data_IF_447516469485
#
_entry.id   IF_447516469485
#
_cell.length_a   1.000
_cell.length_b   1.000
_cell.length_c   1.000
_cell.angle_alpha   90.00
_cell.angle_beta   90.00
_cell.angle_gamma   90.00
#
_symmetry.space_group_name_H-M   'P 1'
#
loop_
_entity.id
_entity.type
_entity.pdbx_description
1 polymer ?
#
# COMPACT_ATOMS: atom_id res chain seq x y z
N UNK A 1 0.87 -16.12 -1.29
CA UNK A 1 1.50 -15.12 -2.36
C UNK A 1 2.20 -14.50 -1.44
N UNK A 2 3.47 -14.22 -2.71
CA UNK A 2 4.77 -13.36 -1.89
C UNK A 2 5.01 -11.84 -2.66
N UNK A 3 4.64 -11.00 -1.48
CA UNK A 3 4.72 -9.87 -2.01
C UNK A 3 6.36 -9.29 -1.38
N UNK A 4 6.99 -8.52 -2.37
CA UNK A 4 8.51 -8.19 -1.71
C UNK A 4 8.25 -6.92 -0.46
N UNK A 5 9.17 -7.02 0.33
CA UNK A 5 8.68 -6.42 1.77
C UNK A 5 8.44 -4.63 1.05
N UNK A 6 9.32 -4.55 0.52
CA UNK A 6 9.60 -2.92 0.28
C UNK A 6 7.56 -2.33 -0.12
N UNK A 7 7.46 -3.42 -1.11
CA UNK A 7 5.88 -3.21 -1.88
C UNK A 7 4.83 -3.53 -1.03
N UNK A 8 5.12 -4.53 -0.31
CA UNK A 8 3.99 -4.44 0.70
C UNK A 8 3.80 -3.16 1.75
N UNK A 9 4.93 -2.44 2.07
CA UNK A 9 4.90 -1.62 2.79
C UNK A 9 4.14 -0.17 2.49
N UNK A 10 4.47 -0.06 0.92
CA UNK A 10 3.68 1.06 0.40
C UNK A 10 2.29 0.46 0.12
N UNK A 11 1.90 -0.73 -0.13
CA UNK A 11 0.17 -1.24 -0.26
C UNK A 11 0.17 -0.82 1.21
N UNK A 12 0.35 -1.64 2.36
CA UNK A 12 -0.17 -1.41 3.27
C UNK A 12 -0.56 0.31 4.18
N UNK A 13 0.68 1.43 3.81
CA UNK A 13 -0.37 2.81 3.48
C UNK A 13 -1.78 2.94 3.27
N UNK A 14 -2.35 2.11 2.47
CA UNK A 14 -3.95 2.92 1.38
C UNK A 14 -4.83 1.75 2.36
N UNK A 15 -4.00 1.29 3.21
CA UNK A 15 -4.96 -0.14 3.92
C UNK A 15 -6.01 0.53 4.50
N UNK A 16 -5.41 1.89 5.53
CA UNK A 16 -6.71 2.35 6.39
C UNK A 16 -7.44 3.39 5.55
N UNK A 17 -6.96 3.70 4.17
CA UNK A 17 -8.13 4.28 3.52
C UNK A 17 -7.92 4.19 2.34
N UNK A 18 -8.29 3.43 1.69
CA UNK A 18 -8.15 2.92 0.42
C UNK A 18 -8.93 3.73 -0.93
N UNK A 19 -9.63 4.95 -0.02
CA UNK A 19 -9.85 5.88 -1.24
C UNK A 19 -9.51 7.02 -1.41
N UNK A 20 -8.15 7.10 -0.34
CA UNK A 20 -7.81 8.71 -0.20
C UNK A 20 -6.55 8.46 -1.16
N UNK A 21 -5.94 9.71 -1.70
CA UNK A 21 -5.35 10.04 -2.18
C UNK A 21 -3.81 10.94 -1.34
N UNK A 22 -2.84 10.03 -1.89
CA UNK A 22 -1.56 10.51 -1.06
C UNK A 22 -0.54 10.69 -1.76
N UNK A 23 0.02 12.17 -1.34
CA UNK A 23 1.30 12.79 -1.91
C UNK A 23 2.56 11.59 -1.99
N UNK A 24 3.38 11.50 -2.64
CA UNK A 24 4.92 10.72 -2.96
C UNK A 24 5.69 10.89 -1.70
N UNK A 25 5.81 11.38 -0.89
CA UNK A 25 6.40 11.98 -0.09
C UNK A 25 5.73 11.50 1.33
N UNK A 26 4.52 11.52 1.35
CA UNK A 26 3.72 10.88 2.24
C UNK A 26 3.73 9.42 2.57
N UNK A 27 3.78 8.63 1.31
CA UNK A 27 4.07 7.60 1.12
C UNK A 27 5.07 7.09 1.76
N UNK A 28 6.05 8.08 1.45
CA UNK A 28 7.78 7.95 1.79
C UNK A 28 7.85 7.56 3.49
N UNK A 29 7.48 8.25 3.97
CA UNK A 29 7.20 9.00 5.23
C UNK A 29 6.60 7.65 5.86
N UNK A 30 5.44 7.03 5.95
CA UNK A 30 4.49 6.76 5.74
C UNK A 30 5.28 4.98 6.05
N UNK A 31 5.20 4.47 5.39
CA UNK A 31 6.13 3.28 4.81
C UNK A 31 7.42 2.80 4.96
N UNK A 32 8.31 4.04 5.25
CA UNK A 32 9.17 4.04 6.16
C UNK A 32 10.31 3.20 4.64
N UNK A 33 10.11 3.42 3.32
CA UNK A 33 11.04 2.84 2.57
C UNK A 33 11.44 4.52 1.77
N UNK A 34 12.51 4.28 1.01
CA UNK A 34 12.92 5.36 0.44
C UNK A 34 12.06 6.18 -0.39
N UNK A 35 11.99 7.50 -0.80
CA UNK A 35 11.53 8.07 -2.11
C UNK A 35 11.66 7.86 -2.94
N UNK A 36 13.22 7.45 -3.73
CA UNK A 36 13.39 6.71 -4.58
C UNK A 36 12.84 5.65 -5.18
N UNK A 37 12.73 4.67 -4.06
CA UNK A 37 12.05 3.27 -3.92
C UNK A 37 10.77 2.97 -4.12
N UNK A 38 10.35 4.20 -3.43
CA UNK A 38 8.30 4.67 -3.36
C UNK A 38 8.17 4.47 -4.97
N UNK A 39 8.50 5.39 -5.58
CA UNK A 39 8.48 6.18 -6.81
C UNK A 39 8.45 5.19 -7.80
N UNK A 40 9.74 4.26 -8.04
CA UNK A 40 9.93 3.46 -8.65
C UNK A 40 8.39 2.58 -8.49
N UNK A 41 8.72 1.62 -7.38
CA UNK A 41 7.64 0.74 -6.99
C UNK A 41 6.19 1.70 -7.66
N UNK A 42 5.69 2.53 -7.47
CA UNK A 42 4.18 3.17 -8.05
C UNK A 42 4.17 3.30 -9.14
N UNK A 43 5.57 3.60 -9.91
CA UNK A 43 5.40 3.80 -11.22
C UNK A 43 4.92 1.87 -12.17
N UNK A 44 5.81 1.07 -11.52
CA UNK A 44 4.98 -0.47 -11.46
C UNK A 44 4.06 -0.27 -11.59
N UNK A 45 3.05 -0.02 -10.44
CA UNK A 45 2.02 -0.17 -10.10
C UNK A 45 0.81 0.81 -10.85
N UNK A 46 1.42 1.56 -11.61
CA UNK A 46 0.49 2.53 -12.40
C UNK A 46 0.08 1.81 -13.71
N UNK A 47 1.40 1.26 -14.38
CA UNK A 47 1.81 0.41 -15.32
C UNK A 47 0.36 -0.45 -15.68
N UNK A 48 0.52 -1.11 -14.63
CA UNK A 48 -0.20 -2.17 -14.05
C UNK A 48 -1.76 -2.16 -14.18
N UNK A 49 -1.92 -0.66 -14.13
CA UNK A 49 -3.45 -0.54 -13.65
C UNK A 49 -4.18 -0.50 -12.42
N UNK A 50 -2.59 -0.76 -11.08
CA UNK A 50 -3.79 -0.93 -9.76
C UNK A 50 -3.59 0.73 -9.03
N UNK A 51 -3.03 1.62 -9.26
CA UNK A 51 -2.75 2.54 -9.26
C UNK A 51 -2.90 3.51 -10.14
N UNK A 52 -3.45 5.11 -9.76
CA UNK A 52 -3.34 5.97 -10.66
C UNK A 52 -2.73 7.51 -9.96
N UNK A 53 -2.17 7.98 -11.33
CA UNK A 53 -1.32 9.41 -10.53
C UNK A 53 -1.80 10.20 -11.07
N UNK A 54 -1.76 11.00 -10.16
CA UNK A 54 -2.16 12.65 -10.48
C UNK A 54 -1.32 14.09 -10.11
N UNK A 55 -0.67 14.39 -11.20
CA UNK A 55 0.20 15.95 -10.61
C UNK A 55 -0.43 17.24 -10.72
N UNK A 56 0.19 18.30 -9.58
CA UNK A 56 -0.46 19.10 -9.59
C UNK A 56 0.83 19.98 -8.90
N UNK A 57 0.90 21.02 -9.70
CA UNK A 57 1.90 21.94 -9.33
C UNK A 57 3.16 21.73 -8.73
N UNK A 58 4.02 20.49 -9.62
CA UNK A 58 5.10 19.90 -8.97
C UNK A 58 4.47 18.50 -8.04
N UNK A 59 3.56 18.55 -7.39
CA UNK A 59 3.23 17.61 -6.17
C UNK A 59 2.40 16.14 -7.18
N UNK A 60 3.38 15.02 -6.82
CA UNK A 60 2.60 13.78 -7.26
C UNK A 60 1.76 12.80 -6.22
N UNK A 61 0.89 12.81 -6.84
CA UNK A 61 -0.27 11.93 -5.79
C UNK A 61 -0.56 10.53 -6.08
N UNK A 62 -0.95 9.59 -5.48
CA UNK A 62 -1.13 8.28 -6.01
C UNK A 62 -2.77 7.83 -5.19
N UNK A 63 -3.29 7.21 -5.75
CA UNK A 63 -4.68 6.69 -5.38
C UNK A 63 -5.06 4.87 -5.91
N UNK A 64 -5.13 4.39 -5.17
CA UNK A 64 -5.42 2.44 -5.28
C UNK A 64 -6.38 3.29 -6.65
N UNK A 65 -6.54 1.87 -7.34
CA UNK A 65 -6.89 2.05 -8.33
C UNK A 65 -8.03 0.90 -8.10
N UNK A 66 -9.19 1.47 -7.54
CA UNK A 66 -9.80 -0.20 -6.61
C UNK A 66 -10.68 -0.67 -7.74
N UNK A 67 -11.06 -0.61 -9.25
CA UNK A 67 -11.79 -1.50 -10.49
C UNK A 67 -10.15 -2.39 -10.49
N UNK A 68 -9.49 -2.38 -10.25
CA UNK A 68 -8.49 -3.48 -10.30
C UNK A 68 -8.37 -4.70 -9.61
N UNK A 69 -8.92 -5.54 -10.11
CA UNK A 69 -9.16 -6.73 -9.11
C UNK A 69 -8.67 -7.31 -8.38
N UNK A 70 -7.26 -7.41 -9.21
CA UNK A 70 -6.27 -8.29 -8.80
C UNK A 70 -5.75 -7.36 -7.52
N UNK A 71 -5.49 -5.90 -7.50
CA UNK A 71 -5.33 -4.88 -6.40
C UNK A 71 -6.21 -5.05 -5.08
N UNK A 72 -7.72 -5.58 -5.12
CA UNK A 72 -8.64 -5.42 -4.44
C UNK A 72 -8.42 -6.86 -3.49
N UNK A 73 -8.12 -7.91 -3.94
CA UNK A 73 -7.09 -9.38 -3.99
C UNK A 73 -6.43 -9.28 -2.77
N UNK A 74 -4.99 -8.27 -3.39
CA UNK A 74 -3.92 -8.36 -2.50
C UNK A 74 -3.99 -7.31 -1.59
N UNK A 75 -5.13 -6.20 -1.43
CA UNK A 75 -5.71 -5.50 -0.20
C UNK A 75 -6.03 -6.92 1.13
N UNK A 76 -7.04 -7.68 0.32
CA UNK A 76 -7.82 -8.29 0.97
C UNK A 76 -6.62 -9.46 2.12
N UNK A 77 -5.86 -9.61 1.20
CA UNK A 77 -4.67 -10.48 1.39
C UNK A 77 -4.05 -9.90 2.74
N UNK A 78 -3.42 -8.93 2.67
CA UNK A 78 -2.95 -8.04 3.50
C UNK A 78 -3.56 -7.51 4.59
N UNK A 79 -5.09 -7.08 4.72
CA UNK A 79 -5.26 -7.22 5.42
C UNK A 79 -6.01 -7.92 6.45
N UNK A 80 -5.82 -9.89 5.61
CA UNK A 80 -5.83 -11.59 6.88
C UNK A 80 -4.96 -11.32 7.34
N UNK A 81 -3.66 -10.86 6.72
CA UNK A 81 -2.22 -11.19 7.38
C UNK A 81 -1.96 -10.26 8.77
N UNK A 82 -2.44 -9.27 8.89
CA UNK A 82 -2.97 -7.79 9.69
C UNK A 82 -3.40 -8.49 10.70
N UNK A 83 -4.67 -9.22 9.99
CA UNK A 83 -6.03 -9.55 11.81
C UNK A 83 -5.07 -11.30 12.56
N UNK A 84 -4.16 -11.83 11.57
CA UNK A 84 -3.91 -12.97 11.63
C UNK A 84 -2.39 -13.00 12.97
N UNK A 85 -1.59 -11.48 12.40
CA UNK A 85 -0.48 -11.54 13.33
C UNK A 85 -1.19 -10.86 14.87
N UNK A 86 -2.54 -9.75 14.83
CA UNK A 86 -3.49 -8.97 16.09
C UNK A 86 -3.68 -10.44 16.84
N UNK A 87 -4.36 -11.57 16.09
CA UNK A 87 -4.88 -12.54 16.89
C UNK A 87 -3.96 -13.27 17.31
N UNK A 88 -2.31 -13.63 16.57
CA UNK A 88 -1.83 -14.77 17.62
C UNK A 88 -1.24 -13.74 18.55
N UNK A 89 -0.52 -12.37 18.52
CA UNK A 89 -0.40 -11.63 19.50
C UNK A 89 -0.92 -11.88 20.53
N UNK A 90 -3.12 -11.45 20.62
CA UNK A 90 -3.43 -11.37 21.74
C UNK A 90 -3.59 -13.14 22.43
N UNK A 91 -3.48 -14.19 21.77
CA UNK A 91 -3.15 -15.56 21.88
C UNK A 91 -2.74 -15.70 22.92
N UNK A 92 -1.15 -14.98 22.76
CA UNK A 92 -0.25 -15.33 23.94
C UNK A 92 -0.21 -14.56 25.25
N UNK A 93 -0.91 -13.41 25.50
CA UNK A 93 -1.51 -12.39 26.32
C UNK A 93 -2.45 -13.54 26.83
N UNK A 94 -3.72 -14.06 26.31
CA UNK A 94 -4.82 -14.64 26.72
C UNK A 94 -4.55 -15.71 27.67
N UNK A 95 -3.41 -16.21 28.10
CA UNK A 95 -3.03 -17.55 28.54
C UNK A 95 -2.53 -16.38 30.30
#
# INVERSE_FOLDING_TARGET
MLIPLRRRKILEVFLKGPFREVHLREIARLSKVSLNNVDNSLRLFVKDDMFKRREVSNMVFFKPNLENEALLKIFEYLELEKKKEFYDKNKKIAR
#
